data_IF_990718203281
#
_entry.id   IF_990718203281
#
_cell.length_a   1.000
_cell.length_b   1.000
_cell.length_c   1.000
_cell.angle_alpha   90.00
_cell.angle_beta   90.00
_cell.angle_gamma   90.00
#
_symmetry.space_group_name_H-M   'P 1'
#
loop_
_entity.id
_entity.type
_entity.pdbx_description
1 polymer ?
#
# COMPACT_ATOMS: atom_id res chain seq x y z
N UNK A 1 11.50 -4.92 9.36
CA UNK A 1 10.76 -5.75 8.53
C UNK A 1 11.12 -5.81 6.71
N UNK A 2 10.60 -6.84 6.52
CA UNK A 2 10.75 -7.35 4.95
C UNK A 2 9.24 -6.80 4.45
N UNK A 3 9.66 -5.75 3.32
CA UNK A 3 8.87 -5.32 2.57
C UNK A 3 9.33 -5.79 1.16
N UNK A 4 8.23 -5.84 0.22
CA UNK A 4 7.74 -6.23 -1.05
C UNK A 4 7.63 -4.59 -2.07
N UNK A 5 8.25 -4.40 -2.95
CA UNK A 5 7.92 -3.30 -3.82
C UNK A 5 8.24 -3.56 -4.99
N UNK A 6 7.96 -2.84 -6.35
CA UNK A 6 7.64 -3.14 -7.47
C UNK A 6 9.21 -2.46 -7.59
N UNK A 7 9.90 -3.09 -8.89
CA UNK A 7 11.52 -2.95 -9.08
C UNK A 7 11.53 -0.84 -9.70
N UNK A 8 10.26 -0.42 -10.38
CA UNK A 8 9.76 0.97 -10.81
C UNK A 8 9.58 1.89 -9.57
N UNK A 9 9.46 1.38 -8.58
CA UNK A 9 9.48 2.45 -7.22
C UNK A 9 10.62 3.60 -7.29
N UNK A 10 9.93 4.54 -7.06
CA UNK A 10 10.82 5.56 -7.09
C UNK A 10 12.16 5.81 -6.09
N UNK A 11 13.20 6.27 -6.23
CA UNK A 11 14.41 6.75 -5.43
C UNK A 11 14.04 6.81 -4.58
N UNK A 12 13.00 7.81 -4.10
CA UNK A 12 12.94 8.25 -2.45
C UNK A 12 12.59 6.95 -1.71
N UNK A 13 11.38 6.27 -2.35
CA UNK A 13 10.44 5.07 -1.34
C UNK A 13 12.05 4.12 -0.92
N UNK A 14 12.65 3.57 -2.16
CA UNK A 14 13.90 2.99 -1.66
C UNK A 14 14.82 3.84 -0.75
N UNK A 15 15.03 4.64 -0.78
CA UNK A 15 15.86 5.69 0.35
C UNK A 15 15.17 5.70 1.77
N UNK A 16 14.50 6.03 2.17
CA UNK A 16 13.68 5.91 2.94
C UNK A 16 13.16 4.65 3.68
N UNK A 17 13.00 3.38 3.39
CA UNK A 17 12.97 2.25 3.40
C UNK A 17 14.32 1.09 3.83
N UNK A 18 15.31 1.71 2.81
CA UNK A 18 16.43 1.06 2.68
C UNK A 18 16.95 0.72 4.62
N UNK A 19 17.21 2.24 4.98
CA UNK A 19 17.87 1.94 6.55
C UNK A 19 16.94 1.02 7.64
N UNK A 20 16.00 0.95 6.97
CA UNK A 20 14.88 -0.12 7.90
C UNK A 20 14.47 -1.68 7.67
N UNK A 21 14.67 -1.45 6.17
CA UNK A 21 14.74 -3.01 5.69
C UNK A 21 15.92 -3.83 5.67
N UNK A 22 17.28 -3.09 5.18
CA UNK A 22 18.35 -3.98 4.89
C UNK A 22 18.26 -4.26 4.11
N UNK A 23 18.91 -5.89 3.45
CA UNK A 23 18.40 -7.20 2.62
C UNK A 23 17.15 -7.55 2.73
N UNK A 24 15.92 -6.85 3.73
CA UNK A 24 15.13 -7.48 3.32
C UNK A 24 14.06 -6.96 2.66
N UNK A 25 14.47 -6.01 1.90
CA UNK A 25 13.48 -5.09 0.53
C UNK A 25 13.75 -6.38 -0.55
N UNK A 26 12.44 -6.45 -0.77
CA UNK A 26 12.27 -7.52 -2.19
C UNK A 26 11.54 -6.77 -3.31
N UNK A 27 12.04 -7.49 -4.61
CA UNK A 27 11.08 -6.38 -5.83
C UNK A 27 10.47 -7.56 -6.35
N UNK A 28 8.91 -7.54 -6.67
CA UNK A 28 8.44 -7.97 -7.65
C UNK A 28 7.31 -7.58 -8.70
N UNK A 29 7.16 -8.02 -9.63
CA UNK A 29 5.90 -7.87 -10.88
C UNK A 29 4.96 -8.10 -9.85
N UNK A 30 3.79 -7.64 -10.92
CA UNK A 30 2.26 -7.87 -10.29
C UNK A 30 1.68 -7.24 -9.40
N UNK A 31 0.77 -6.19 -9.14
CA UNK A 31 -0.03 -6.10 -7.49
C UNK A 31 -0.18 -6.53 -6.95
N UNK A 32 -1.00 -7.73 -7.34
CA UNK A 32 -1.76 -9.10 -6.81
C UNK A 32 -0.62 -9.81 -6.31
N UNK A 33 -0.01 -10.18 -6.95
CA UNK A 33 1.08 -11.11 -6.52
C UNK A 33 1.63 -10.81 -5.38
N UNK A 34 2.25 -9.15 -5.45
CA UNK A 34 2.89 -8.54 -4.09
C UNK A 34 1.93 -8.38 -2.85
N UNK A 35 0.32 -8.49 -3.08
CA UNK A 35 -0.52 -8.44 -1.80
C UNK A 35 -0.59 -9.54 -1.35
N UNK A 36 -0.69 -10.73 -1.92
CA UNK A 36 -0.70 -12.10 -2.11
C UNK A 36 0.70 -12.52 -0.95
N UNK A 37 2.15 -11.71 -1.26
CA UNK A 37 3.05 -12.49 -0.50
C UNK A 37 2.92 -11.71 0.74
N UNK A 38 2.19 -10.28 1.45
CA UNK A 38 1.52 -9.77 2.42
C UNK A 38 0.55 -10.73 2.80
N UNK A 39 -0.35 -11.34 2.34
CA UNK A 39 -1.57 -12.22 3.13
C UNK A 39 -0.70 -13.59 3.31
N UNK A 40 0.51 -14.22 2.49
CA UNK A 40 0.72 -15.57 2.96
C UNK A 40 1.95 -15.40 4.16
N UNK A 41 2.11 -14.13 4.30
CA UNK A 41 3.38 -13.77 5.38
C UNK A 41 4.79 -14.15 4.87
N UNK A 42 4.98 -13.61 3.48
CA UNK A 42 6.23 -14.15 2.58
C UNK A 42 7.38 -11.72 2.73
N UNK A 43 6.35 -11.08 3.13
CA UNK A 43 6.57 -10.16 3.43
C UNK A 43 5.94 -9.61 4.27
N UNK A 44 6.40 -8.59 5.07
CA UNK A 44 5.54 -7.98 6.51
C UNK A 44 4.46 -6.66 5.74
N UNK A 45 5.13 -6.20 4.98
CA UNK A 45 4.06 -5.47 4.02
C UNK A 45 4.72 -4.74 2.60
N UNK A 46 3.30 -4.44 1.71
CA UNK A 46 4.10 -3.67 0.21
C UNK A 46 3.96 -2.55 0.46
N UNK A 47 4.14 -1.70 -0.18
CA UNK A 47 4.60 -0.12 0.14
C UNK A 47 4.65 -0.15 -2.05
N UNK A 48 3.61 1.33 -2.50
CA UNK A 48 3.35 1.84 -3.72
C UNK A 48 3.34 3.26 -3.84
N UNK A 49 4.14 3.95 -4.19
CA UNK A 49 3.88 5.29 -4.52
C UNK A 49 3.35 5.51 -5.43
N UNK A 50 3.39 4.41 -6.48
CA UNK A 50 2.90 5.27 -7.98
C UNK A 50 1.47 5.26 -8.28
N UNK A 51 0.97 5.40 -8.93
CA UNK A 51 -0.76 5.31 -9.59
C UNK A 51 -0.88 4.56 -10.49
N UNK A 52 -0.14 3.42 -10.35
CA UNK A 52 -0.22 2.07 -11.07
C UNK A 52 -0.96 0.91 -11.06
N UNK A 53 -2.00 1.24 -9.51
CA UNK A 53 -2.86 0.54 -9.43
C UNK A 53 -4.15 0.49 -8.70
N UNK A 54 -4.67 0.31 -9.22
CA UNK A 54 -6.72 0.45 -9.34
C UNK A 54 -7.28 -0.60 -8.33
N UNK A 55 -8.67 0.18 -8.69
CA UNK A 55 -9.66 -0.80 -7.32
C UNK A 55 -9.66 -1.93 -7.47
N UNK A 56 -9.81 -2.30 -8.95
CA UNK A 56 -9.74 -4.17 -9.03
C UNK A 56 -7.98 -4.89 -8.96
N UNK A 57 -7.01 -3.94 -8.71
CA UNK A 57 -6.01 -5.03 -8.81
C UNK A 57 -5.75 -5.12 -6.80
N UNK A 58 -7.01 -4.38 -6.28
CA UNK A 58 -6.79 -4.14 -4.93
C UNK A 58 -7.92 -4.40 -3.86
N UNK A 59 -8.58 -4.45 -4.71
CA UNK A 59 -10.50 -5.18 -3.83
C UNK A 59 -10.16 -6.15 -3.41
N UNK A 60 -9.83 -7.42 -4.00
CA UNK A 60 -10.16 -8.84 -3.40
C UNK A 60 -8.49 -8.97 -2.58
N UNK A 61 -7.56 -8.39 -2.77
CA UNK A 61 -6.41 -8.94 -1.61
C UNK A 61 -6.52 -8.01 -0.18
N UNK A 62 -7.56 -6.49 -0.38
CA UNK A 62 -7.65 -6.05 0.41
C UNK A 62 -8.89 -6.83 1.44
N UNK A 63 -10.26 -7.32 0.96
CA UNK A 63 -10.68 -8.26 1.82
C UNK A 63 -10.45 -9.03 2.72
N UNK A 64 -9.21 -9.94 2.15
CA UNK A 64 -8.80 -10.94 2.56
C UNK A 64 -7.47 -11.05 3.90
N UNK A 65 -7.03 -9.43 3.56
CA UNK A 65 -5.85 -9.06 4.23
C UNK A 65 -6.81 -8.57 5.58
N UNK A 66 -8.17 -7.99 5.67
CA UNK A 66 -9.27 -7.23 6.28
C UNK A 66 -9.37 -8.54 7.56
N UNK A 67 -10.11 -9.69 6.48
CA UNK A 67 -10.18 -11.03 7.32
C UNK A 67 -9.09 -11.76 8.37
N UNK A 68 -8.00 -10.96 7.97
CA UNK A 68 -6.40 -11.65 8.86
C UNK A 68 -6.54 -10.47 9.91
N UNK A 69 -7.03 -9.37 9.79
CA UNK A 69 -6.91 -8.57 10.83
C UNK A 69 -5.66 -7.65 10.38
N UNK A 70 -5.73 -7.24 9.03
CA UNK A 70 -4.67 -6.07 8.32
C UNK A 70 -5.15 -5.22 7.54
N UNK A 71 -5.06 -4.50 6.49
CA UNK A 71 -5.46 -4.07 5.51
C UNK A 71 -4.57 -3.08 4.73
N UNK A 72 -5.69 -2.71 3.64
CA UNK A 72 -5.11 -1.83 2.77
C UNK A 72 -4.80 -0.12 3.04
N UNK A 73 -4.31 0.53 3.18
CA UNK A 73 -4.11 2.40 3.19
C UNK A 73 -3.51 2.71 1.81
N UNK A 74 -4.48 4.21 1.97
CA UNK A 74 -4.17 5.07 0.69
C UNK A 74 -2.68 5.72 1.92
N UNK A 75 -1.45 5.44 1.06
CA UNK A 75 -0.14 5.96 1.71
C UNK A 75 -0.04 7.50 1.95
N UNK A 76 -0.23 8.04 0.54
CA UNK A 76 -0.15 9.66 0.81
C UNK A 76 -1.22 10.50 1.85
N UNK A 77 -2.50 10.03 2.12
CA UNK A 77 -3.11 10.22 2.91
C UNK A 77 -3.05 9.84 4.42
N UNK A 78 -2.46 8.33 4.54
CA UNK A 78 -1.62 8.44 5.60
C UNK A 78 -0.35 9.15 6.37
N UNK A 79 0.26 9.51 5.48
CA UNK A 79 1.42 10.03 5.45
C UNK A 79 1.30 11.66 5.79
N UNK A 80 0.31 11.86 4.83
CA UNK A 80 -0.68 13.53 5.86
C UNK A 80 -0.60 13.39 6.84
N UNK A 81 -1.81 12.51 7.71
CA UNK A 81 -2.21 12.25 8.78
C UNK A 81 -1.02 12.37 9.82
N UNK A 82 -0.39 11.65 9.83
CA UNK A 82 1.15 11.48 10.61
C UNK A 82 1.66 12.79 10.74
N UNK A 83 1.77 13.60 9.78
CA UNK A 83 2.50 14.85 9.72
C UNK A 83 2.11 15.86 10.36
N UNK A 84 0.50 15.87 10.74
CA UNK A 84 0.12 16.66 11.38
C UNK A 84 -0.26 16.04 12.96
N UNK A 85 0.34 15.00 13.15
CA UNK A 85 0.14 14.35 14.43
C UNK A 85 -0.59 13.28 14.60
N UNK A 86 -1.40 13.18 13.70
CA UNK A 86 -2.70 12.00 13.58
C UNK A 86 -2.19 10.77 14.40
N UNK A 87 -2.35 10.04 15.65
CA UNK A 87 -2.17 8.70 15.80
C UNK A 87 -3.20 7.56 15.66
N UNK A 88 -4.15 8.55 14.91
CA UNK A 88 -5.74 7.31 15.21
C UNK A 88 -5.45 6.08 13.81
N UNK A 89 -6.33 5.42 13.42
CA UNK A 89 -5.90 4.34 12.35
C UNK A 89 -5.99 5.06 10.89
N UNK A 90 -4.55 4.38 10.21
CA UNK A 90 -4.51 5.09 8.81
C UNK A 90 -5.92 5.17 7.94
N UNK A 91 -6.17 6.16 7.10
CA UNK A 91 -7.22 5.77 6.36
C UNK A 91 -6.72 4.64 4.97
N UNK A 92 -8.03 3.97 5.13
CA UNK A 92 -7.60 3.09 4.20
C UNK A 92 -8.22 3.32 3.03
N UNK A 93 -7.70 2.37 2.21
CA UNK A 93 -8.09 2.50 0.66
C UNK A 93 -9.54 2.27 0.29
N UNK A 94 -10.67 2.92 -0.87
CA UNK A 94 -12.16 3.43 -0.73
C UNK A 94 -12.09 3.11 -2.35
N UNK A 95 -13.13 2.15 -2.52
CA UNK A 95 -12.94 1.70 -3.83
C UNK A 95 -14.37 2.17 -4.65
N UNK A 96 -15.27 2.45 -4.11
CA UNK A 96 -16.70 3.15 -4.93
C UNK A 96 -16.41 4.83 -4.62
N UNK A 97 -15.89 5.72 -5.00
CA UNK A 97 -16.50 7.49 -4.83
C UNK A 97 -17.62 7.36 -5.56
N UNK A 98 -18.42 8.42 -4.90
CA UNK A 98 -19.97 8.72 -5.45
C UNK A 98 -19.21 9.62 -7.12
N UNK A 99 -19.85 9.27 -7.91
CA UNK A 99 -19.50 10.57 -9.17
C UNK A 99 -19.80 11.63 -8.98
N UNK A 100 -18.35 12.49 -8.66
CA UNK A 100 -18.94 14.09 -8.72
C UNK A 100 -19.96 14.44 -9.34
N UNK A 101 -21.12 14.96 -8.88
CA UNK A 101 -21.98 15.71 -9.91
C UNK A 101 -21.40 16.70 -10.47
N UNK A 102 -21.76 16.47 -11.79
CA UNK A 102 -20.73 17.66 -12.79
C UNK A 102 -22.31 19.04 -12.39
N UNK A 103 -21.95 19.86 -11.71
CA UNK A 103 -22.47 20.45 -11.40
C UNK A 103 -22.38 21.98 -12.82
N UNK A 104 -23.22 21.48 -14.02
CA UNK A 104 -22.91 22.15 -15.59
C UNK A 104 -23.04 23.85 -15.04
#
# INVERSE_FOLDING_TARGET
PCVVLSRAEGGPVRAALGPLCGDRLRFAAGAGYKMLCVILGLADAYVLSEGSTFAWDACAPHAILRALGGGTVALAAALRARRVGDTGPPPELVYNRPAEEETG
#
